data_IF_873147503672
#
_entry.id   IF_873147503672
#
_cell.length_a   1.000
_cell.length_b   1.000
_cell.length_c   1.000
_cell.angle_alpha   90.00
_cell.angle_beta   90.00
_cell.angle_gamma   90.00
#
_symmetry.space_group_name_H-M   'P 1'
#
loop_
_entity.id
_entity.type
_entity.pdbx_description
1 polymer ?
#
# COMPACT_ATOMS: atom_id res chain seq x y z
N UNK A 1 22.26 13.42 9.19
CA UNK A 1 20.48 12.29 10.05
C UNK A 1 20.02 11.35 8.91
N UNK A 2 20.26 10.28 8.66
CA UNK A 2 19.35 9.11 7.61
C UNK A 2 18.49 9.71 7.54
N UNK A 3 17.54 10.47 7.96
CA UNK A 3 16.04 10.53 7.58
C UNK A 3 15.09 9.86 8.76
N UNK A 4 13.71 9.94 8.70
CA UNK A 4 12.90 9.53 9.95
C UNK A 4 11.79 8.55 8.56
N UNK A 5 11.20 7.72 9.25
CA UNK A 5 10.21 6.57 8.94
C UNK A 5 9.12 6.70 9.78
N UNK A 6 8.32 7.06 9.42
CA UNK A 6 6.93 7.95 10.45
C UNK A 6 5.26 6.91 9.64
N UNK A 7 5.27 5.87 10.81
CA UNK A 7 3.79 4.90 10.62
C UNK A 7 3.03 6.14 10.62
N UNK A 8 2.22 6.51 9.55
CA UNK A 8 0.92 7.25 9.51
C UNK A 8 -0.79 6.12 9.57
N UNK A 9 -0.90 6.11 10.84
CA UNK A 9 -2.39 5.88 11.34
C UNK A 9 -3.70 6.76 10.71
N UNK A 10 -4.32 6.38 10.31
CA UNK A 10 -5.20 7.15 9.85
C UNK A 10 -6.67 6.24 9.89
N UNK A 11 -7.42 6.76 11.08
CA UNK A 11 -8.83 6.27 11.41
C UNK A 11 -10.03 6.24 10.71
N UNK A 12 -10.60 5.72 10.55
CA UNK A 12 -12.16 5.66 9.89
C UNK A 12 -13.10 4.87 10.12
N UNK A 13 -14.29 4.88 9.63
CA UNK A 13 -15.34 4.27 9.59
C UNK A 13 -16.55 4.24 8.68
N UNK A 14 -16.68 2.81 7.82
CA UNK A 14 -17.58 3.17 6.77
C UNK A 14 -19.10 2.59 7.42
N UNK A 15 -19.23 2.74 8.36
CA UNK A 15 -20.74 2.50 8.74
C UNK A 15 -20.87 1.02 9.87
N UNK A 16 -19.61 0.23 9.76
CA UNK A 16 -19.18 -1.39 10.31
C UNK A 16 -18.70 -0.99 11.66
N UNK A 17 -18.24 -0.09 12.41
CA UNK A 17 -17.19 -0.26 13.06
C UNK A 17 -16.22 0.36 12.74
N UNK A 18 -15.36 1.55 13.76
CA UNK A 18 -13.92 1.96 13.27
C UNK A 18 -13.30 0.92 13.41
N UNK A 19 -12.01 1.63 12.09
CA UNK A 19 -10.83 0.72 11.72
C UNK A 19 -10.15 1.61 11.47
N UNK A 20 -8.54 1.45 10.97
CA UNK A 20 -7.52 2.37 11.04
C UNK A 20 -6.78 1.57 9.72
N UNK A 21 -6.10 2.56 8.71
CA UNK A 21 -4.79 2.06 7.48
C UNK A 21 -3.77 2.59 8.04
N UNK A 22 -2.86 1.97 8.14
CA UNK A 22 -1.22 2.58 8.14
C UNK A 22 -0.44 2.80 6.98
N UNK A 23 -0.17 4.03 7.10
CA UNK A 23 0.60 4.36 5.28
C UNK A 23 2.27 4.90 6.08
N UNK A 24 3.20 5.18 5.15
CA UNK A 24 3.85 5.51 5.95
C UNK A 24 4.66 6.95 5.31
N UNK A 25 4.98 7.59 6.23
CA UNK A 25 6.05 9.02 5.55
C UNK A 25 7.64 8.75 6.16
N UNK A 26 8.38 8.89 4.87
CA UNK A 26 9.40 8.82 4.86
C UNK A 26 10.05 10.37 4.70
N UNK A 27 10.71 10.75 5.76
CA UNK A 27 11.48 11.93 6.00
C UNK A 27 12.74 12.40 5.77
N UNK A 28 12.75 12.73 4.39
CA UNK A 28 14.26 12.76 3.93
C UNK A 28 14.53 14.42 3.85
N UNK A 29 15.71 14.84 3.37
CA UNK A 29 16.91 15.62 3.25
C UNK A 29 16.09 16.41 1.66
N UNK A 30 16.13 15.21 0.94
CA UNK A 30 15.53 15.97 -0.58
C UNK A 30 14.09 15.49 -0.70
N UNK A 31 13.06 15.63 -0.09
CA UNK A 31 11.85 15.26 0.25
C UNK A 31 11.41 14.53 0.83
N UNK A 32 10.52 14.34 1.50
CA UNK A 32 9.28 13.49 1.80
C UNK A 32 9.01 12.57 0.82
N UNK A 33 8.52 11.45 1.21
CA UNK A 33 8.33 10.00 -0.05
C UNK A 33 7.05 9.50 1.10
N UNK A 34 5.97 9.21 0.21
CA UNK A 34 4.89 8.82 1.11
C UNK A 34 4.62 7.24 0.31
N UNK A 35 4.58 6.30 1.25
CA UNK A 35 4.33 5.35 1.27
C UNK A 35 2.50 4.34 1.10
N UNK A 36 2.18 4.50 -0.19
CA UNK A 36 0.44 4.29 -0.33
C UNK A 36 -0.12 4.96 -0.19
N UNK A 37 -1.56 5.55 -0.07
CA UNK A 37 -2.46 6.66 0.11
C UNK A 37 -4.28 6.09 0.25
N UNK A 38 -3.86 4.88 0.92
CA UNK A 38 -5.54 5.15 1.66
C UNK A 38 -6.32 5.34 0.51
N UNK A 39 -7.99 4.79 1.04
CA UNK A 39 -8.96 4.56 -0.21
C UNK A 39 -8.97 6.15 -1.00
N UNK A 40 -10.06 5.64 -1.94
CA UNK A 40 -10.94 7.19 -2.40
C UNK A 40 -10.86 8.12 -1.36
N UNK A 41 -11.36 9.73 -1.58
CA UNK A 41 -11.85 10.34 -0.64
C UNK A 41 -10.51 10.83 0.77
N UNK A 42 -9.61 9.87 0.78
CA UNK A 42 -8.27 10.15 1.89
C UNK A 42 -7.52 10.89 1.72
N UNK A 43 -7.59 11.77 0.49
CA UNK A 43 -6.68 12.83 0.31
C UNK A 43 -6.74 14.02 1.43
N UNK A 44 -8.13 14.37 1.79
CA UNK A 44 -7.84 15.44 3.48
C UNK A 44 -7.12 14.55 4.64
N UNK A 45 -7.35 13.64 4.62
CA UNK A 45 -6.78 12.67 6.06
C UNK A 45 -5.53 12.52 6.19
N UNK A 46 -4.94 11.98 4.81
CA UNK A 46 -3.02 12.13 4.35
C UNK A 46 -3.05 13.60 4.73
N UNK A 47 -3.16 14.85 4.53
CA UNK A 47 -2.47 15.68 4.00
C UNK A 47 -3.06 16.01 5.78
N UNK A 48 -3.66 16.57 6.35
CA UNK A 48 -3.91 16.33 7.83
C UNK A 48 -2.72 15.03 8.62
N UNK A 49 -2.75 14.08 8.43
CA UNK A 49 -1.61 13.24 8.92
C UNK A 49 -0.53 13.43 8.74
N UNK A 50 0.31 14.02 7.12
CA UNK A 50 1.26 14.13 6.91
C UNK A 50 1.42 15.69 7.91
N UNK A 51 0.56 16.87 7.69
CA UNK A 51 0.50 17.94 8.68
C UNK A 51 1.06 17.50 10.38
N UNK A 52 0.32 16.80 10.88
CA UNK A 52 0.40 16.17 12.70
C UNK A 52 1.66 15.75 12.97
N UNK A 53 2.54 15.50 11.76
CA UNK A 53 3.70 14.50 12.24
C UNK A 53 4.48 15.84 11.52
N UNK A 54 4.62 16.87 11.63
CA UNK A 54 5.51 18.35 11.16
C UNK A 54 5.95 17.84 9.33
N UNK A 55 5.21 17.18 8.62
CA UNK A 55 5.48 17.37 7.49
C UNK A 55 4.85 17.90 6.50
N UNK A 56 5.23 18.28 5.45
CA UNK A 56 4.36 18.97 4.26
C UNK A 56 4.14 18.34 2.82
N UNK A 57 2.73 18.70 2.54
CA UNK A 57 2.48 17.89 0.94
C UNK A 57 2.85 18.52 -0.43
N UNK A 58 3.63 20.12 -0.51
CA UNK A 58 4.07 20.83 -0.71
C UNK A 58 5.44 20.32 -0.97
N UNK A 59 5.95 19.55 0.05
CA UNK A 59 7.94 19.32 0.32
C UNK A 59 7.86 17.39 -0.27
N UNK A 60 6.50 16.94 -0.37
CA UNK A 60 5.86 15.20 -1.17
C UNK A 60 7.04 15.85 -2.08
N UNK A 61 8.24 14.81 -2.31
CA UNK A 61 8.56 14.19 -3.78
C UNK A 61 7.92 13.30 -4.50
N UNK A 62 7.15 12.02 -3.67
CA UNK A 62 7.08 10.54 -4.30
C UNK A 62 5.90 10.41 -3.49
N UNK A 63 5.28 9.54 -3.86
CA UNK A 63 4.58 8.38 -3.54
C UNK A 63 5.01 7.29 -4.06
N UNK A 64 4.88 6.10 -3.24
CA UNK A 64 5.71 4.51 -3.69
C UNK A 64 4.54 3.82 -3.49
N UNK A 65 3.67 3.08 -4.40
CA UNK A 65 2.68 2.14 -4.35
C UNK A 65 3.13 0.99 -3.95
N UNK A 66 2.93 0.15 -3.48
CA UNK A 66 3.48 -0.94 -2.96
C UNK A 66 2.63 -1.82 -3.89
N UNK A 67 1.19 -1.56 -4.37
CA UNK A 67 0.86 -2.67 -4.84
C UNK A 67 -1.03 -1.82 -5.71
N UNK A 68 -1.43 -2.84 -6.70
CA UNK A 68 -2.59 -2.33 -7.31
C UNK A 68 -3.99 -2.85 -6.77
N UNK A 69 -4.14 -4.13 -5.62
CA UNK A 69 -4.80 -4.58 -5.92
C UNK A 69 -6.50 -3.92 -5.14
N UNK A 70 -5.99 -3.61 -4.25
CA UNK A 70 -6.94 -2.79 -3.18
C UNK A 70 -6.82 -1.43 -2.98
N UNK A 71 -8.51 -1.35 -2.79
CA UNK A 71 -8.54 0.23 -3.42
C UNK A 71 -8.57 1.17 -1.94
N UNK A 72 -7.37 0.47 -1.03
CA UNK A 72 -6.97 1.47 -0.07
C UNK A 72 -5.43 1.62 -0.17
N UNK A 73 -5.00 1.12 -0.82
CA UNK A 73 -3.57 1.25 -1.44
C UNK A 73 -3.07 2.55 -2.13
N UNK A 74 -4.11 2.42 -3.24
CA UNK A 74 -4.19 3.36 -4.60
C UNK A 74 -5.08 4.40 -4.66
N UNK A 75 -6.11 4.39 -3.56
CA UNK A 75 -7.56 4.82 -3.84
C UNK A 75 -7.07 6.81 -3.57
N UNK A 76 -6.47 7.14 -3.08
CA UNK A 76 -6.38 8.67 -3.21
C UNK A 76 -5.34 8.92 -3.74
N UNK A 77 -4.53 8.32 -4.62
CA UNK A 77 -3.43 8.28 -6.06
C UNK A 77 -3.93 9.81 -6.98
N UNK A 78 -4.99 9.23 -7.07
CA UNK A 78 -5.54 10.61 -8.77
C UNK A 78 -5.59 12.01 -7.99
N UNK A 79 -6.09 11.50 -7.11
CA UNK A 79 -6.59 12.90 -6.38
C UNK A 79 -5.46 13.46 -5.61
N UNK A 80 -4.52 13.34 -5.29
CA UNK A 80 -3.40 13.42 -5.21
C UNK A 80 -2.53 13.99 -5.81
N UNK A 81 -2.50 13.21 -7.07
CA UNK A 81 -1.30 13.72 -8.46
C UNK A 81 -2.33 14.75 -8.77
N UNK A 82 -3.38 15.05 -9.06
CA UNK A 82 -4.37 16.21 -9.72
C UNK A 82 -4.00 17.80 -8.63
N UNK A 83 -4.21 17.03 -7.38
CA UNK A 83 -3.63 18.92 -6.60
C UNK A 83 -2.39 18.69 -5.91
N UNK A 84 -1.06 17.86 -6.63
CA UNK A 84 -0.17 18.10 -6.28
C UNK A 84 0.66 17.37 -7.59
N UNK A 85 0.70 17.78 -8.50
CA UNK A 85 1.22 17.15 -9.87
C UNK A 85 2.44 17.23 -9.73
N UNK A 86 3.52 17.74 -9.17
CA UNK A 86 5.05 17.81 -9.58
C UNK A 86 5.39 16.45 -8.24
N UNK A 87 4.48 15.43 -7.82
CA UNK A 87 5.11 14.66 -7.01
C UNK A 87 5.01 13.38 -7.82
N UNK A 88 6.03 12.44 -7.59
CA UNK A 88 6.07 11.38 -8.37
C UNK A 88 5.58 10.19 -8.25
N UNK A 89 5.26 9.51 -8.96
CA UNK A 89 4.56 8.24 -9.14
C UNK A 89 5.24 6.84 -9.12
N UNK A 90 5.85 6.62 -7.96
CA UNK A 90 6.58 5.14 -8.02
C UNK A 90 5.88 3.48 -7.66
N UNK A 91 5.78 2.55 -8.47
CA UNK A 91 5.34 1.35 -8.42
C UNK A 91 6.11 0.51 -8.65
N UNK A 92 5.73 -0.84 -8.29
CA UNK A 92 6.79 -2.58 -9.28
C UNK A 92 6.17 -2.53 -10.50
N UNK A 93 7.30 -3.07 -11.26
CA UNK A 93 7.43 -3.27 -12.39
C UNK A 93 6.09 -4.33 -13.10
N UNK A 94 5.67 -4.97 -12.08
CA UNK A 94 4.73 -6.18 -12.29
C UNK A 94 3.43 -5.29 -11.66
N UNK A 95 3.19 -4.29 -11.10
CA UNK A 95 1.90 -3.10 -10.89
C UNK A 95 1.60 -2.50 -11.90
N UNK A 96 2.65 -1.89 -12.73
CA UNK A 96 2.73 -1.05 -13.80
C UNK A 96 0.92 -0.70 -14.79
N UNK A 97 1.29 -1.82 -14.96
CA UNK A 97 -0.32 -1.79 -16.24
C UNK A 97 -1.54 -2.05 -15.23
N UNK A 98 -1.71 -2.33 -14.13
CA UNK A 98 -2.40 -2.14 -13.29
C UNK A 98 -2.69 -0.71 -12.63
N UNK A 99 -1.41 -0.03 -12.15
CA UNK A 99 -1.61 1.48 -11.54
C UNK A 99 -1.99 1.91 -12.65
N UNK A 100 -1.24 1.88 -13.80
CA UNK A 100 -2.03 3.17 -14.82
C UNK A 100 -3.36 2.50 -15.85
N UNK A 101 -3.82 1.30 -14.93
CA UNK A 101 -5.08 1.27 -16.14
C UNK A 101 -5.30 0.28 -17.12
N UNK A 102 -3.84 0.22 -17.77
CA UNK A 102 -3.86 -0.81 -18.78
C UNK A 102 -4.49 -1.93 -18.43
N UNK A 103 -4.51 -2.60 -17.33
CA UNK A 103 -4.70 -3.78 -17.11
C UNK A 103 -5.80 -3.31 -16.06
N UNK A 104 -7.23 -4.07 -16.26
CA UNK A 104 -8.05 -4.48 -15.18
C UNK A 104 -7.78 -4.82 -13.69
N UNK A 105 -7.70 -4.27 -12.75
CA UNK A 105 -7.36 -4.56 -10.97
C UNK A 105 -7.91 -5.85 -10.74
N UNK A 106 -6.84 -6.63 -10.29
CA UNK A 106 -7.13 -8.48 -9.71
C UNK A 106 -8.50 -8.12 -9.00
N UNK A 107 -8.65 -7.76 -8.18
CA UNK A 107 -10.12 -7.38 -6.87
C UNK A 107 -10.80 -7.45 -7.51
N UNK A 108 -10.76 -6.36 -8.45
CA UNK A 108 -12.46 -6.40 -9.39
C UNK A 108 -12.80 -7.09 -10.54
N UNK A 109 -11.44 -8.23 -10.72
CA UNK A 109 -11.85 -9.18 -11.96
C UNK A 109 -12.78 -10.66 -10.79
N UNK A 110 -11.93 -10.39 -9.31
CA UNK A 110 -12.23 -11.52 -8.61
C UNK A 110 -13.39 -11.44 -8.33
N UNK A 111 -13.78 -10.06 -7.76
CA UNK A 111 -15.23 -9.93 -7.16
C UNK A 111 -16.43 -9.84 -8.68
N UNK A 112 -16.10 -9.34 -9.67
CA UNK A 112 -16.95 -9.51 -10.61
C UNK A 112 -17.36 -11.72 -10.85
N UNK A 113 -16.08 -12.24 -10.86
CA UNK A 113 -16.01 -13.32 -11.39
C UNK A 113 -16.88 -14.26 -9.99
N UNK A 114 -16.88 -13.37 -8.80
CA UNK A 114 -17.49 -14.09 -7.68
C UNK A 114 -19.12 -13.59 -7.82
N UNK A 115 -19.41 -12.30 -8.56
CA UNK A 115 -20.99 -11.68 -7.86
C UNK A 115 -22.19 -12.96 -8.61
N UNK A 116 -22.01 -13.76 -9.88
CA UNK A 116 -23.09 -14.58 -9.85
C UNK A 116 -22.85 -15.73 -9.37
N UNK A 117 -21.99 -15.97 -8.11
CA UNK A 117 -22.58 -17.03 -7.42
C UNK A 117 -22.87 -16.83 -6.25
N UNK A 118 -22.97 -15.44 -5.53
CA UNK A 118 -23.38 -14.78 -4.37
C UNK A 118 -24.81 -15.20 -4.16
N UNK A 119 -25.16 -15.40 -3.19
CA UNK A 119 -26.81 -15.53 -2.70
C UNK A 119 -27.38 -14.40 -2.82
N UNK A 120 -28.90 -14.54 -3.24
CA UNK A 120 -29.55 -13.55 -3.90
C UNK A 120 -29.16 -12.17 -2.38
N UNK A 121 -29.49 -12.51 -1.38
CA UNK A 121 -29.09 -11.62 -0.61
C UNK A 121 -28.17 -10.60 0.07
N UNK A 122 -26.68 -11.15 -1.10
CA UNK A 122 -25.50 -10.73 -0.84
C UNK A 122 -25.32 -9.90 -1.99
N UNK A 123 -26.01 -10.13 -3.19
CA UNK A 123 -25.73 -9.62 -4.40
C UNK A 123 -25.36 -8.20 -4.57
N UNK A 124 -26.65 -7.39 -3.98
CA UNK A 124 -26.27 -6.53 -3.75
C UNK A 124 -25.44 -5.43 -2.84
N UNK A 125 -24.49 -6.19 -1.92
CA UNK A 125 -23.50 -5.80 -1.12
C UNK A 125 -22.41 -5.79 -2.13
N UNK A 126 -22.08 -7.31 -3.20
CA UNK A 126 -21.05 -7.41 -4.06
C UNK A 126 -21.58 -6.48 -5.15
N UNK A 127 -22.24 -5.97 -5.65
CA UNK A 127 -22.51 -4.85 -6.10
C UNK A 127 -21.83 -3.47 -6.01
N UNK A 128 -22.33 -3.15 -4.41
CA UNK A 128 -21.54 -2.18 -4.02
C UNK A 128 -19.80 -1.90 -3.92
N UNK A 129 -19.42 -3.31 -3.79
CA UNK A 129 -18.07 -3.47 -3.48
C UNK A 129 -17.42 -2.95 -4.90
N UNK A 130 -18.14 -3.90 -5.89
CA UNK A 130 -17.04 -3.52 -7.22
C UNK A 130 -17.69 -2.08 -7.61
N UNK A 131 -18.77 -1.21 -7.42
CA UNK A 131 -18.39 0.14 -7.45
C UNK A 131 -17.56 0.70 -6.93
N UNK A 132 -17.62 0.77 -5.60
CA UNK A 132 -15.99 1.39 -4.77
C UNK A 132 -14.68 1.03 -5.56
N UNK A 133 -14.69 -0.22 -5.74
CA UNK A 133 -13.31 -0.64 -7.11
C UNK A 133 -13.30 0.56 -7.98
N UNK A 134 -14.28 0.09 -8.54
CA UNK A 134 -14.24 1.14 -10.15
C UNK A 134 -14.28 2.99 -9.42
N UNK A 135 -14.31 3.00 -8.48
CA UNK A 135 -13.97 4.12 -8.61
C UNK A 135 -12.77 4.65 -8.18
N UNK A 136 -11.68 3.49 -7.93
CA UNK A 136 -10.49 4.01 -7.90
C UNK A 136 -10.01 4.11 -9.40
N UNK A 137 -9.16 5.27 -9.68
CA UNK A 137 -9.14 6.11 -10.75
C UNK A 137 -7.60 5.62 -10.88
N UNK A 138 -7.24 5.30 -12.14
CA UNK A 138 -5.68 4.79 -12.44
C UNK A 138 -5.00 6.10 -12.87
N UNK A 139 -3.42 5.77 -12.42
CA UNK A 139 -2.04 6.82 -12.58
C UNK A 139 -1.39 5.95 -13.17
N UNK A 140 -0.63 7.10 -14.17
CA UNK A 140 0.56 6.57 -15.26
C UNK A 140 1.44 6.23 -13.83
N UNK A 141 2.28 5.68 -13.57
CA UNK A 141 3.72 5.44 -12.91
C UNK A 141 4.57 6.09 -13.54
N UNK A 142 5.59 7.06 -12.61
CA UNK A 142 6.33 8.38 -13.55
C UNK A 142 8.05 6.87 -13.40
N UNK A 143 8.34 6.23 -12.43
CA UNK A 143 9.34 5.32 -12.31
C UNK A 143 8.51 3.71 -12.00
N UNK A 144 9.23 3.09 -12.22
CA UNK A 144 8.94 1.77 -11.92
C UNK A 144 9.97 1.07 -11.24
N UNK A 145 9.80 -0.04 -10.42
CA UNK A 145 10.98 -0.71 -9.31
C UNK A 145 11.10 -1.89 -9.72
N UNK A 146 12.15 -2.44 -9.35
CA UNK A 146 12.18 -3.69 -9.17
C UNK A 146 12.81 -4.13 -7.93
N UNK A 147 12.88 -5.43 -7.21
CA UNK A 147 13.12 -6.46 -6.47
C UNK A 147 14.78 -6.37 -6.55
N UNK A 148 15.08 -5.71 -5.63
CA UNK A 148 16.80 -5.56 -5.75
C UNK A 148 17.27 -3.85 -5.65
N UNK A 149 15.94 -3.08 -6.40
CA UNK A 149 16.10 -1.91 -6.48
C UNK A 149 16.86 -1.21 -5.16
N UNK A 150 18.23 0.08 -5.14
CA UNK A 150 18.23 0.38 -3.76
C UNK A 150 17.73 2.32 -4.53
N UNK A 151 17.14 2.51 -3.03
CA UNK A 151 16.85 4.05 -3.03
C UNK A 151 17.42 4.80 -2.28
N UNK A 152 17.96 6.41 -2.73
CA UNK A 152 18.45 6.85 -1.74
C UNK A 152 17.51 7.79 -1.33
N UNK A 153 16.82 6.88 -0.13
CA UNK A 153 15.87 7.32 1.04
C UNK A 153 16.45 6.82 2.04
N UNK A 154 15.87 8.20 3.52
CA UNK A 154 16.05 6.75 4.73
C UNK A 154 17.79 6.74 5.14
N UNK A 155 18.55 6.40 4.46
CA UNK A 155 19.53 5.69 4.78
C UNK A 155 19.84 4.91 3.58
N UNK A 156 18.87 4.70 2.56
CA UNK A 156 19.12 3.72 1.92
C UNK A 156 17.73 2.53 2.11
N UNK A 157 16.71 2.89 0.93
CA UNK A 157 15.48 1.70 0.95
C UNK A 157 15.89 0.84 0.17
N UNK A 158 16.21 -0.68 0.40
CA UNK A 158 16.07 -1.65 -0.77
C UNK A 158 14.34 -2.11 -0.58
N UNK A 159 14.14 -2.15 -2.03
CA UNK A 159 12.84 -2.41 -2.66
C UNK A 159 12.70 -4.49 -2.71
N UNK A 160 11.90 -4.47 -1.67
CA UNK A 160 12.33 -6.01 -1.72
C UNK A 160 10.78 -6.73 -2.66
N UNK A 161 10.75 -7.66 -3.80
CA UNK A 161 9.71 -8.11 -4.16
C UNK A 161 9.26 -8.85 -3.07
N UNK A 162 7.85 -9.22 -3.21
CA UNK A 162 6.64 -9.72 -2.22
C UNK A 162 5.60 -10.50 -2.99
N UNK A 163 5.87 -10.85 -4.11
CA UNK A 163 4.65 -11.61 -4.67
C UNK A 163 3.60 -12.06 -4.25
N UNK A 164 2.53 -12.91 -4.22
CA UNK A 164 1.19 -13.78 -3.58
C UNK A 164 -0.09 -12.54 -3.60
N UNK A 165 0.00 -11.63 -2.63
CA UNK A 165 -1.33 -10.64 -2.60
C UNK A 165 -1.35 -10.40 -4.15
N UNK A 166 -0.79 -9.50 -4.67
CA UNK A 166 -0.74 -9.46 -5.90
C UNK A 166 0.77 -9.86 -7.36
N UNK A 167 0.43 -10.62 -8.19
CA UNK A 167 1.86 -10.42 -8.94
C UNK A 167 3.44 -9.87 -8.56
N UNK A 168 3.02 -8.34 -8.44
CA UNK A 168 4.28 -7.30 -8.82
C UNK A 168 4.42 -6.54 -7.07
N UNK A 169 3.79 -7.30 -6.05
CA UNK A 169 3.87 -6.39 -4.87
C UNK A 169 5.25 -6.51 -4.51
N UNK A 170 5.55 -5.03 -3.65
CA UNK A 170 6.78 -5.11 -3.52
C UNK A 170 6.74 -4.14 -1.94
N UNK A 171 7.58 -4.83 -1.02
CA UNK A 171 7.91 -4.23 0.50
C UNK A 171 9.33 -3.64 0.65
N UNK A 172 9.10 -2.94 1.22
CA UNK A 172 10.33 -1.07 1.51
C UNK A 172 11.11 -1.53 2.48
N UNK A 173 12.30 -2.41 2.66
CA UNK A 173 13.62 -2.38 3.47
C UNK A 173 14.41 -1.27 3.90
N UNK A 174 14.94 -0.89 5.04
CA UNK A 174 15.72 0.06 5.52
C UNK A 174 16.77 -0.38 6.03
N UNK A 175 17.40 -1.00 5.90
CA UNK A 175 18.58 -1.51 6.99
C UNK A 175 19.08 -0.53 8.47
N UNK A 176 19.19 0.26 7.58
CA UNK A 176 20.08 1.40 8.82
C UNK A 176 18.77 1.85 9.75
N UNK A 177 17.80 1.31 9.59
CA UNK A 177 16.54 1.58 10.74
C UNK A 177 15.77 0.25 10.88
N UNK A 178 16.75 -0.64 10.74
CA UNK A 178 15.78 -1.81 11.01
C UNK A 178 14.27 -2.22 11.03
N UNK A 179 13.79 -1.42 9.95
CA UNK A 179 12.40 -1.23 9.47
C UNK A 179 12.34 -1.64 8.00
N UNK A 180 10.69 -2.25 8.14
CA UNK A 180 10.08 -2.51 6.88
C UNK A 180 9.07 -2.43 6.80
N UNK A 181 8.51 -1.76 5.48
CA UNK A 181 7.21 -1.45 4.93
C UNK A 181 6.76 -2.41 4.47
N UNK A 182 5.55 -3.01 4.86
CA UNK A 182 5.33 -4.69 4.12
C UNK A 182 3.89 -4.48 3.14
N UNK A 183 3.42 -3.49 2.78
CA UNK A 183 1.94 -3.38 2.11
C UNK A 183 1.23 -4.59 2.59
N UNK A 184 0.84 -5.21 2.05
CA UNK A 184 0.11 -6.62 2.72
C UNK A 184 0.84 -7.76 2.49
N UNK A 185 1.78 -7.98 1.94
CA UNK A 185 2.59 -9.14 2.40
C UNK A 185 2.69 -9.39 3.20
N UNK A 186 2.35 -8.59 4.49
CA UNK A 186 2.90 -9.13 6.32
C UNK A 186 1.23 -7.95 6.73
N UNK A 187 0.56 -8.51 7.36
CA UNK A 187 -0.83 -8.06 7.82
C UNK A 187 -0.59 -8.51 9.51
N UNK A 188 -1.31 -8.12 10.31
CA UNK A 188 -1.32 -8.39 11.89
C UNK A 188 -2.70 -8.53 12.06
N UNK A 189 -3.09 -9.71 12.72
CA UNK A 189 -3.85 -10.47 12.57
C UNK A 189 -3.82 -10.85 14.12
N UNK A 190 -4.98 -10.63 15.23
CA UNK A 190 -4.77 -10.39 16.70
C UNK A 190 -2.87 -10.38 17.24
N UNK A 191 -2.83 -9.50 16.43
CA UNK A 191 -1.64 -8.90 16.65
C UNK A 191 -0.05 -9.58 16.31
N UNK A 192 -0.29 -10.45 15.42
CA UNK A 192 0.38 -11.60 14.99
C UNK A 192 0.61 -11.27 13.35
N UNK A 193 1.84 -11.61 12.88
CA UNK A 193 1.94 -11.69 11.24
C UNK A 193 1.57 -12.40 10.79
N UNK A 194 0.56 -12.32 9.88
CA UNK A 194 -0.04 -13.00 8.69
C UNK A 194 -0.26 -12.40 7.91
N UNK A 195 -0.58 -13.46 6.50
CA UNK A 195 -1.09 -13.18 5.13
C UNK A 195 -1.97 -12.68 5.39
N UNK A 196 -1.98 -11.38 4.15
CA UNK A 196 -3.26 -10.56 4.41
C UNK A 196 -4.17 -11.42 3.23
N UNK A 197 -5.23 -11.50 3.48
CA UNK A 197 -6.67 -11.82 3.07
C UNK A 197 -6.47 -12.91 1.59
N UNK A 198 -5.98 -14.40 2.90
CA UNK A 198 -5.01 -15.51 2.07
C UNK A 198 -6.37 -16.01 0.90
N UNK A 199 -7.74 -15.28 1.24
CA UNK A 199 -8.92 -16.57 -0.20
C UNK A 199 -8.69 -15.39 -1.14
N UNK A 200 -8.08 -14.66 -1.13
CA UNK A 200 -8.07 -13.30 -2.78
C UNK A 200 -7.03 -12.98 -2.82
N UNK A 201 -5.76 -13.78 -2.25
CA UNK A 201 -4.42 -14.07 -2.82
C UNK A 201 -3.73 -14.39 -4.01
N UNK A 202 -3.67 -13.95 -5.18
CA UNK A 202 -3.50 -14.08 -6.54
C UNK A 202 -2.26 -15.28 -6.35
N UNK A 203 -1.27 -15.15 -5.43
CA UNK A 203 -0.56 -16.79 -5.28
C UNK A 203 -0.62 -16.87 -3.68
N UNK A 204 -1.42 -17.83 -3.31
CA UNK A 204 -1.05 -18.41 -1.61
C UNK A 204 -0.12 -19.04 -1.39
N UNK A 205 0.54 -19.64 -2.07
CA UNK A 205 2.02 -19.92 -1.70
C UNK A 205 3.14 -18.74 -1.86
N UNK A 206 3.23 -18.20 -2.61
CA UNK A 206 4.00 -17.17 -2.91
C UNK A 206 3.71 -15.80 -1.66
N UNK A 207 2.49 -16.17 -1.69
CA UNK A 207 2.16 -15.14 -0.28
C UNK A 207 2.77 -15.35 0.75
N UNK A 208 2.85 -16.62 1.15
CA UNK A 208 3.18 -17.28 2.42
C UNK A 208 5.56 -17.34 1.91
N UNK A 209 5.56 -17.48 1.36
CA UNK A 209 7.09 -17.46 0.88
C UNK A 209 7.22 -16.01 1.01
N UNK A 210 6.34 -14.94 0.76
CA UNK A 210 6.86 -13.65 0.91
C UNK A 210 6.93 -13.37 2.29
N UNK A 211 6.03 -13.55 2.99
CA UNK A 211 5.59 -13.46 4.91
C UNK A 211 6.84 -14.13 5.29
N UNK A 212 7.24 -15.22 4.93
CA UNK A 212 8.78 -16.15 5.51
C UNK A 212 9.99 -15.36 4.68
N UNK A 213 10.21 -14.71 3.87
CA UNK A 213 10.75 -13.57 3.40
C UNK A 213 11.13 -12.10 4.04
N UNK A 214 9.74 -11.74 4.51
CA UNK A 214 10.33 -10.43 5.06
C UNK A 214 10.49 -10.59 6.77
N UNK A 215 9.80 -11.43 7.28
CA UNK A 215 10.42 -12.34 8.58
C UNK A 215 12.04 -12.95 8.83
N UNK A 216 12.34 -13.10 7.34
CA UNK A 216 13.94 -13.09 7.72
C UNK A 216 14.86 -12.46 7.29
N UNK A 217 14.33 -10.98 7.42
CA UNK A 217 15.13 -9.71 6.97
C UNK A 217 15.53 -9.48 8.58
N UNK A 218 16.35 -8.76 8.93
CA UNK A 218 17.47 -8.19 9.82
C UNK A 218 16.55 -6.65 10.22
N UNK A 219 15.64 -7.03 10.64
CA UNK A 219 14.85 -6.06 10.93
C UNK A 219 14.00 -6.21 12.52
N UNK A 220 13.80 -5.01 13.37
CA UNK A 220 13.29 -5.38 14.56
C UNK A 220 11.75 -4.67 14.07
N UNK A 221 11.39 -3.74 13.20
CA UNK A 221 9.91 -3.14 13.02
C UNK A 221 9.63 -3.47 11.94
N UNK A 222 7.89 -3.48 11.62
CA UNK A 222 7.34 -3.79 10.64
C UNK A 222 6.30 -2.71 10.62
N UNK A 223 5.88 -1.78 9.52
CA UNK A 223 5.02 -1.10 9.21
C UNK A 223 3.96 -1.89 8.39
N UNK A 224 2.89 -2.31 8.97
CA UNK A 224 1.50 -3.21 8.03
C UNK A 224 0.85 -2.05 7.84
N UNK A 225 0.42 -2.18 6.59
CA UNK A 225 -0.84 -1.09 6.44
C UNK A 225 -2.32 -1.41 7.01
N UNK A 226 -2.29 -2.98 7.46
CA UNK A 226 -3.48 -3.55 7.84
C UNK A 226 -2.76 -3.92 9.56
N UNK A 227 -3.57 -3.63 10.73
CA UNK A 227 -3.13 -4.25 12.50
C UNK A 227 -2.37 -3.36 12.75
N UNK A 228 -1.69 -2.33 12.12
CA UNK A 228 -0.40 -1.25 12.57
C UNK A 228 1.05 -1.72 12.50
N UNK A 229 1.84 -1.46 14.06
CA UNK A 229 3.11 -1.63 13.66
C UNK A 229 3.81 -2.93 14.73
N UNK A 230 4.41 -3.63 13.99
CA UNK A 230 5.09 -4.88 14.84
C UNK A 230 6.53 -4.75 15.03
N UNK A 231 7.15 -5.26 16.18
CA UNK A 231 7.49 -5.29 16.89
C UNK A 231 8.27 -6.43 17.32
N UNK A 232 9.66 -7.08 16.90
CA UNK A 232 10.08 -8.13 17.21
C UNK A 232 11.44 -8.34 18.82
#
# INVERSE_FOLDING_TARGET
MNGEIVPLKIDFDFGAGGDAIYLALLRDKRGDVLVDCGYSGFLPRIEAAVSAHGGRMDALAAVIVTHHHDHDHMGALAALKAKYPHIRVYAGVGEAEYVSGRRKVLRLQQAEAMQDSLPDDQKPMGEAFMAMLRCVEPVEPDVLLASGDVLDICGGCRVVGTPGHTPGHISLYFPEHGTVITGDAMVLENSLPAVANPEFAYSLPDAQRSLKRLLALDAETYICSHGGVYRC
#
